data_IF_152339649472
#
_entry.id   IF_152339649472
#
_cell.length_a   1.000
_cell.length_b   1.000
_cell.length_c   1.000
_cell.angle_alpha   90.00
_cell.angle_beta   90.00
_cell.angle_gamma   90.00
#
_symmetry.space_group_name_H-M   'P 1'
#
loop_
_entity.id
_entity.type
_entity.pdbx_description
1 polymer ?
#
# COMPACT_ATOMS: atom_id res chain seq x y z
N UNK A 1 -21.22 -12.16 6.74
CA UNK A 1 -20.24 -10.79 6.55
C UNK A 1 -19.75 -10.02 7.90
N UNK A 2 -18.41 -10.20 7.83
CA UNK A 2 -17.62 -9.73 8.91
C UNK A 2 -17.84 -8.13 9.32
N UNK A 3 -17.66 -7.32 8.33
CA UNK A 3 -18.09 -5.86 8.61
C UNK A 3 -19.65 -5.59 8.57
N UNK A 4 -20.38 -6.25 8.29
CA UNK A 4 -22.03 -6.37 8.43
C UNK A 4 -22.21 -6.38 10.07
N UNK A 5 -21.51 -7.33 10.66
CA UNK A 5 -21.91 -7.93 12.40
C UNK A 5 -21.35 -6.59 12.72
N UNK A 6 -19.91 -6.33 12.43
CA UNK A 6 -19.26 -5.43 13.37
C UNK A 6 -19.98 -3.96 13.61
N UNK A 7 -20.18 -3.75 12.32
CA UNK A 7 -21.01 -2.33 11.91
C UNK A 7 -22.42 -2.36 12.84
N UNK A 8 -23.21 -4.01 12.91
CA UNK A 8 -24.61 -3.70 13.72
C UNK A 8 -24.09 -3.66 15.08
N UNK A 9 -22.79 -4.20 15.32
CA UNK A 9 -22.39 -4.38 17.10
C UNK A 9 -22.24 -2.82 17.56
N UNK A 10 -21.64 -2.19 16.44
CA UNK A 10 -20.98 -0.14 16.40
C UNK A 10 -22.33 0.33 16.76
N UNK A 11 -23.20 0.25 15.60
CA UNK A 11 -24.58 1.31 15.36
C UNK A 11 -25.35 1.10 15.62
N UNK A 12 -25.88 -0.74 16.26
CA UNK A 12 -27.12 -0.95 16.80
C UNK A 12 -28.26 -0.82 15.26
N UNK A 13 -29.24 -0.18 15.67
CA UNK A 13 -30.36 0.85 14.66
C UNK A 13 -30.03 1.31 14.24
N UNK A 14 -29.34 2.76 14.81
CA UNK A 14 -28.85 3.52 13.87
C UNK A 14 -28.09 3.26 12.92
N UNK A 15 -27.58 2.13 12.65
CA UNK A 15 -26.82 1.52 10.93
C UNK A 15 -27.37 1.78 10.22
N UNK A 16 -29.01 2.26 9.94
CA UNK A 16 -29.46 2.24 8.47
C UNK A 16 -29.31 4.65 8.38
N UNK A 17 -29.30 5.04 9.53
CA UNK A 17 -29.01 6.47 9.49
C UNK A 17 -27.58 6.49 9.10
N UNK A 18 -26.70 5.59 9.93
CA UNK A 18 -25.20 5.62 9.41
C UNK A 18 -24.73 4.96 8.06
N UNK A 19 -25.23 4.58 7.55
CA UNK A 19 -25.12 3.88 5.94
C UNK A 19 -25.98 4.49 5.27
N UNK A 20 -25.54 5.01 4.39
CA UNK A 20 -26.99 5.52 3.20
C UNK A 20 -28.33 4.29 3.02
N UNK A 21 -29.42 4.26 3.02
CA UNK A 21 -30.17 3.68 2.75
C UNK A 21 -29.87 2.32 1.71
N UNK A 22 -29.65 2.62 0.56
CA UNK A 22 -29.55 1.82 -0.55
C UNK A 22 -28.08 0.88 -0.05
N UNK A 23 -27.23 1.22 0.72
CA UNK A 23 -26.19 1.11 1.08
C UNK A 23 -26.52 -0.21 1.88
N UNK A 24 -27.08 0.07 3.09
CA UNK A 24 -27.38 -0.72 4.05
C UNK A 24 -28.84 -1.68 3.50
N UNK A 25 -29.62 -1.22 2.62
CA UNK A 25 -30.09 -2.85 1.90
C UNK A 25 -29.37 -3.76 1.09
N UNK A 26 -28.06 -3.05 -0.38
CA UNK A 26 -27.26 -3.74 -0.37
C UNK A 26 -26.38 -5.10 0.65
N UNK A 27 -25.94 -4.29 1.60
CA UNK A 27 -24.95 -4.86 3.13
C UNK A 27 -26.43 -6.22 3.30
N UNK A 28 -27.22 -6.09 3.48
CA UNK A 28 -28.88 -6.76 4.33
C UNK A 28 -28.80 -8.04 3.63
N UNK A 29 -28.56 -7.33 2.20
CA UNK A 29 -29.34 -8.61 0.95
C UNK A 29 -28.05 -9.41 0.21
N UNK A 30 -26.67 -9.16 0.82
CA UNK A 30 -25.80 -9.77 0.42
C UNK A 30 -25.42 -9.13 -0.99
N UNK A 31 -25.84 -8.50 -1.53
CA UNK A 31 -25.62 -7.55 -3.17
C UNK A 31 -24.18 -6.90 -2.90
N UNK A 32 -23.61 -6.96 -3.92
CA UNK A 32 -22.26 -5.92 -4.86
C UNK A 32 -21.92 -4.70 -3.87
N UNK A 33 -20.99 -4.54 -3.06
CA UNK A 33 -20.60 -2.68 -3.03
C UNK A 33 -19.42 -2.65 -2.31
N UNK A 34 -18.69 -1.82 -2.30
CA UNK A 34 -17.23 -1.56 -2.59
C UNK A 34 -17.57 -0.71 -1.07
N UNK A 35 -15.91 -1.32 -0.15
CA UNK A 35 -15.72 -0.96 1.27
C UNK A 35 -15.11 0.49 1.44
N UNK A 36 -14.71 1.00 0.51
CA UNK A 36 -14.81 2.59 0.14
C UNK A 36 -15.77 3.76 0.27
N UNK A 37 -17.15 2.96 0.07
CA UNK A 37 -18.50 3.50 -0.16
C UNK A 37 -18.90 3.57 1.57
N UNK A 38 -18.46 2.84 2.57
CA UNK A 38 -18.62 2.36 3.76
C UNK A 38 -17.75 3.69 4.79
N UNK A 39 -16.75 3.83 3.93
CA UNK A 39 -15.86 4.59 4.34
C UNK A 39 -16.65 6.17 4.74
N UNK A 40 -16.40 6.28 2.84
CA UNK A 40 -17.39 7.74 3.19
C UNK A 40 -18.67 7.93 3.93
N UNK A 41 -19.32 6.70 4.42
CA UNK A 41 -20.55 7.42 5.51
C UNK A 41 -19.57 8.01 6.44
N UNK A 42 -18.36 8.26 6.88
CA UNK A 42 -17.99 8.46 8.20
C UNK A 42 -17.76 7.27 9.04
N UNK A 43 -17.69 5.70 8.10
CA UNK A 43 -17.33 4.87 9.16
C UNK A 43 -15.79 4.85 9.58
N UNK A 44 -15.10 5.07 10.54
CA UNK A 44 -13.78 4.68 10.42
C UNK A 44 -13.98 3.01 10.92
N UNK A 45 -12.39 2.51 10.09
CA UNK A 45 -12.69 1.32 10.14
C UNK A 45 -11.53 0.61 11.09
N UNK A 46 -10.56 1.58 11.72
CA UNK A 46 -9.64 1.50 12.73
C UNK A 46 -10.96 0.93 13.67
N UNK A 47 -11.48 1.72 14.47
CA UNK A 47 -12.02 1.83 15.30
C UNK A 47 -13.52 0.83 15.19
N UNK A 48 -13.39 0.49 14.57
CA UNK A 48 -14.47 -0.82 14.37
C UNK A 48 -13.60 -2.07 14.17
N UNK A 49 -12.44 -1.99 14.37
CA UNK A 49 -11.31 -2.93 14.40
C UNK A 49 -11.72 -3.87 13.24
N UNK A 50 -12.02 -3.60 12.06
CA UNK A 50 -11.43 -4.19 10.79
C UNK A 50 -10.91 -4.00 10.21
N UNK A 51 -10.16 -5.42 10.04
CA UNK A 51 -8.53 -5.56 9.78
C UNK A 51 -8.13 -6.13 8.02
N UNK A 52 -7.49 -5.88 7.65
CA UNK A 52 -7.00 -6.82 6.36
C UNK A 52 -7.35 -7.72 5.75
N UNK A 53 -7.46 -8.99 7.21
CA UNK A 53 -7.86 -9.89 7.09
C UNK A 53 -9.23 -10.47 7.07
N UNK A 54 -9.78 -9.54 7.48
CA UNK A 54 -11.57 -9.48 7.56
C UNK A 54 -11.55 -8.58 6.32
N UNK A 55 -11.10 -7.84 5.46
CA UNK A 55 -11.42 -7.14 4.34
C UNK A 55 -11.08 -8.60 3.20
N UNK A 56 -10.01 -9.72 2.92
CA UNK A 56 -9.67 -9.95 2.32
C UNK A 56 -10.57 -11.21 2.85
N UNK A 57 -11.62 -12.02 3.38
CA UNK A 57 -12.92 -12.64 3.47
C UNK A 57 -13.77 -11.79 3.15
N UNK A 58 -13.92 -10.78 3.40
CA UNK A 58 -15.72 -10.63 2.81
C UNK A 58 -15.52 -9.98 1.41
N UNK A 59 -14.36 -9.41 0.89
CA UNK A 59 -14.49 -8.58 -0.68
C UNK A 59 -12.95 -9.44 -1.30
N UNK A 60 -13.05 -10.75 -1.18
CA UNK A 60 -11.81 -11.73 -1.69
C UNK A 60 -12.01 -11.27 -3.04
N UNK A 61 -13.17 -11.80 -4.10
CA UNK A 61 -13.56 -11.29 -5.79
C UNK A 61 -13.04 -10.03 -6.13
N UNK A 62 -12.84 -8.99 -5.14
CA UNK A 62 -12.47 -7.86 -5.99
C UNK A 62 -11.14 -7.91 -5.11
N UNK A 63 -10.59 -8.15 -4.18
CA UNK A 63 -9.08 -8.16 -4.11
C UNK A 63 -8.50 -8.98 -4.99
N UNK A 64 -9.07 -10.21 -5.33
CA UNK A 64 -8.02 -10.77 -6.23
C UNK A 64 -8.18 -10.55 -7.62
N UNK A 65 -8.67 -9.07 -7.92
CA UNK A 65 -8.04 -8.97 -9.47
C UNK A 65 -6.63 -7.45 -9.03
N UNK A 66 -6.70 -7.69 -7.93
CA UNK A 66 -5.02 -7.33 -7.62
C UNK A 66 -3.84 -7.55 -7.05
N UNK A 67 -2.43 -7.06 -7.50
CA UNK A 67 -1.98 -7.57 -7.14
C UNK A 67 -1.46 -7.57 -5.94
N UNK A 68 -1.31 -5.86 -5.29
CA UNK A 68 -1.09 -5.32 -4.42
C UNK A 68 -2.44 -5.11 -3.16
N UNK A 69 -2.68 -6.22 -2.79
CA UNK A 69 -3.62 -6.10 -1.96
C UNK A 69 -3.63 -5.16 -0.71
N UNK A 70 -2.84 -5.34 -0.05
CA UNK A 70 -2.69 -4.58 1.35
C UNK A 70 -2.77 -3.07 0.69
N UNK A 71 -2.22 -2.37 0.11
CA UNK A 71 -2.13 -1.06 -0.61
C UNK A 71 -3.84 -0.92 -1.49
N UNK A 72 -4.28 -1.72 -1.97
CA UNK A 72 -5.46 -1.78 -1.95
C UNK A 72 -6.82 -1.57 -1.29
N UNK A 73 -6.24 -2.02 0.04
CA UNK A 73 -6.83 -2.12 1.50
C UNK A 73 -6.87 -0.64 1.89
N UNK A 74 -5.40 0.12 1.96
CA UNK A 74 -5.21 1.20 2.26
C UNK A 74 -5.87 2.38 1.87
N UNK A 75 -5.88 2.36 0.30
CA UNK A 75 -6.82 2.99 -0.08
C UNK A 75 -8.34 3.20 -0.38
N UNK A 76 -9.23 2.19 -0.12
CA UNK A 76 -10.02 1.91 0.12
C UNK A 76 -10.90 2.41 1.77
N UNK A 77 -9.80 1.95 2.66
CA UNK A 77 -9.90 2.53 4.28
C UNK A 77 -9.66 4.06 4.15
N UNK A 78 -9.13 4.93 3.24
CA UNK A 78 -9.41 6.38 2.99
C UNK A 78 -10.29 6.81 2.60
N UNK A 79 -11.32 5.81 2.17
CA UNK A 79 -12.37 6.09 1.01
C UNK A 79 -12.88 6.63 -0.54
N UNK A 80 -11.16 6.11 -0.74
CA UNK A 80 -10.72 6.34 -2.07
C UNK A 80 -11.18 4.92 -3.05
N UNK A 81 -11.65 5.18 -4.75
CA UNK A 81 -12.08 4.25 -4.96
C UNK A 81 -10.00 3.78 -6.00
N UNK A 82 -10.36 2.29 -6.55
CA UNK A 82 -8.86 2.38 -6.46
C UNK A 82 -9.26 3.02 -7.91
N UNK A 83 -9.40 3.19 -8.69
CA UNK A 83 -9.49 4.59 -9.90
C UNK A 83 -9.29 5.99 -9.44
N UNK A 84 -9.40 6.47 -7.79
CA UNK A 84 -9.35 7.56 -7.56
C UNK A 84 -8.10 8.42 -7.53
N UNK A 85 -7.06 7.69 -8.35
CA UNK A 85 -5.83 8.56 -8.17
C UNK A 85 -5.61 8.74 -9.74
N UNK A 86 -5.14 9.61 -10.05
CA UNK A 86 -5.23 10.34 -11.86
C UNK A 86 -4.13 9.21 -12.28
N UNK A 87 -2.90 8.57 -11.85
CA UNK A 87 -2.16 7.80 -12.36
C UNK A 87 -2.56 6.83 -12.99
N UNK A 88 -2.96 6.84 -14.50
CA UNK A 88 -2.38 5.12 -14.81
C UNK A 88 -1.90 4.27 -14.79
N UNK A 89 -0.95 4.47 -14.58
CA UNK A 89 0.78 3.41 -14.20
C UNK A 89 0.39 3.08 -12.65
N UNK A 90 -0.24 3.89 -11.76
CA UNK A 90 -0.32 3.53 -10.33
C UNK A 90 -1.49 2.44 -10.11
N UNK A 91 -2.61 2.33 -10.89
CA UNK A 91 -3.99 1.37 -11.22
C UNK A 91 -3.21 0.31 -11.85
N UNK A 92 -2.09 0.23 -12.86
CA UNK A 92 -1.57 -0.53 -13.59
C UNK A 92 -0.75 -1.47 -12.33
N UNK A 93 -0.11 -0.91 -11.24
CA UNK A 93 0.67 -1.61 -10.66
C UNK A 93 0.40 -2.21 -9.67
N UNK A 94 -1.12 -1.49 -9.06
CA UNK A 94 -1.96 -1.97 -8.13
C UNK A 94 -2.59 -3.48 -8.52
N UNK A 95 -2.92 -3.78 -9.79
CA UNK A 95 -3.29 -4.64 -10.63
C UNK A 95 -1.98 -5.91 -10.91
N UNK A 96 -0.94 -5.37 -11.29
CA UNK A 96 0.07 -6.47 -11.85
C UNK A 96 1.37 -6.50 -10.95
N UNK A 97 1.75 -5.61 -9.67
CA UNK A 97 2.28 -5.73 -8.90
C UNK A 97 3.64 -4.24 -9.26
N UNK A 98 4.09 -3.50 -7.71
CA UNK A 98 4.76 -2.52 -8.11
C UNK A 98 6.39 -3.10 -8.91
N UNK A 99 6.95 -2.04 -9.51
CA UNK A 99 8.30 -1.57 -9.93
C UNK A 99 9.09 -0.79 -9.43
N UNK A 100 9.78 -1.27 -8.62
CA UNK A 100 10.75 -0.56 -7.25
C UNK A 100 11.17 0.44 -8.03
N UNK A 101 11.85 0.21 -9.55
CA UNK A 101 12.54 1.35 -10.44
C UNK A 101 11.51 2.47 -10.58
N UNK A 102 10.33 2.22 -10.78
CA UNK A 102 9.22 3.10 -11.47
C UNK A 102 9.52 4.50 -10.58
N UNK A 103 9.88 5.76 -11.89
CA UNK A 103 9.54 6.88 -11.82
C UNK A 103 7.91 7.58 -11.51
N UNK A 104 7.18 6.43 -11.19
CA UNK A 104 5.37 6.73 -11.27
C UNK A 104 5.39 8.17 -9.98
N UNK A 105 6.09 8.19 -8.89
CA UNK A 105 5.50 9.07 -7.83
C UNK A 105 5.95 10.02 -7.97
N UNK A 106 6.17 10.58 -9.19
CA UNK A 106 7.02 12.23 -10.19
C UNK A 106 5.75 12.27 -9.98
N UNK A 107 4.87 13.00 -9.32
CA UNK A 107 3.63 14.07 -10.00
C UNK A 107 2.33 14.53 -8.67
N UNK A 108 1.51 14.90 -9.00
CA UNK A 108 1.08 16.04 -7.71
C UNK A 108 0.41 14.43 -6.91
N UNK A 109 -0.40 13.47 -7.46
CA UNK A 109 -0.33 12.23 -6.44
C UNK A 109 0.55 11.91 -5.76
N UNK A 110 1.82 11.96 -5.71
CA UNK A 110 3.00 11.50 -5.07
C UNK A 110 2.32 11.24 -3.39
N UNK A 111 2.53 12.43 -2.74
CA UNK A 111 2.68 11.99 -1.35
C UNK A 111 1.10 10.84 -0.70
N UNK A 112 -0.07 11.38 -1.61
CA UNK A 112 -0.96 10.52 -1.69
C UNK A 112 -0.86 9.20 -2.13
N UNK A 113 -0.21 8.83 -2.76
CA UNK A 113 0.23 7.40 -3.72
C UNK A 113 1.42 6.89 -2.22
N UNK A 114 2.33 7.13 -2.18
CA UNK A 114 3.44 6.94 -0.57
C UNK A 114 2.55 6.33 0.54
N UNK A 115 1.26 7.96 1.08
CA UNK A 115 0.64 7.37 1.86
C UNK A 115 -0.27 6.11 2.42
N UNK A 116 -0.30 5.67 0.81
CA UNK A 116 -1.15 4.09 0.99
C UNK A 116 -0.47 2.82 0.98
N UNK A 117 0.98 3.10 -0.09
CA UNK A 117 1.56 1.91 -0.72
C UNK A 117 2.38 1.19 0.81
N UNK A 118 1.90 -0.01 0.48
CA UNK A 118 1.99 -1.58 1.29
C UNK A 118 3.44 -1.98 0.66
N UNK A 119 4.59 -1.93 1.41
CA UNK A 119 6.06 -2.83 0.39
C UNK A 119 6.28 -3.25 1.71
N UNK A 120 6.53 -4.71 1.59
CA UNK A 120 7.71 -5.54 2.72
C UNK A 120 8.85 -5.53 2.20
N UNK A 121 9.23 -3.92 2.50
CA UNK A 121 10.76 -3.89 2.63
C UNK A 121 10.95 -3.13 4.14
N UNK A 122 11.33 -3.89 4.50
CA UNK A 122 12.30 -4.02 5.95
C UNK A 122 13.84 -3.94 6.03
N UNK A 123 14.36 -3.08 5.69
CA UNK A 123 15.79 -2.54 5.76
C UNK A 123 16.59 -3.41 6.44
N UNK A 124 16.28 -3.66 7.88
CA UNK A 124 16.59 -4.46 9.14
C UNK A 124 17.10 -5.47 8.71
N UNK A 125 16.09 -6.39 8.05
CA UNK A 125 16.32 -7.88 7.53
C UNK A 125 17.35 -8.07 6.86
N UNK A 126 18.07 -6.86 6.08
CA UNK A 126 18.88 -7.03 5.37
C UNK A 126 20.19 -6.79 5.98
N UNK A 127 20.22 -6.02 7.28
CA UNK A 127 21.38 -5.32 8.02
C UNK A 127 22.37 -4.36 7.28
N UNK A 128 21.25 -4.11 6.13
CA UNK A 128 21.78 -2.56 5.42
C UNK A 128 21.73 -1.08 6.04
N UNK A 129 22.24 -0.66 5.86
CA UNK A 129 22.58 0.60 5.92
C UNK A 129 21.71 1.67 5.48
N UNK A 130 21.06 3.01 5.35
CA UNK A 130 20.53 3.67 4.46
C UNK A 130 20.77 5.07 4.50
N UNK A 131 21.41 5.91 3.93
CA UNK A 131 21.93 7.30 3.54
C UNK A 131 20.62 7.87 2.69
N UNK A 132 19.88 8.78 2.75
CA UNK A 132 19.22 9.54 1.96
C UNK A 132 19.70 10.60 1.37
N UNK A 133 19.18 10.95 -0.08
CA UNK A 133 19.73 11.87 -0.99
C UNK A 133 18.59 12.33 -1.49
N UNK A 134 18.89 13.90 -2.01
CA UNK A 134 17.80 14.57 -2.61
C UNK A 134 16.85 13.61 -3.67
N UNK A 135 17.55 13.21 -4.77
CA UNK A 135 17.37 12.14 -6.14
C UNK A 135 17.27 10.78 -5.61
N UNK A 136 17.91 10.01 -4.79
CA UNK A 136 17.96 8.82 -4.75
C UNK A 136 18.28 8.14 -3.13
N UNK A 137 18.50 6.99 -3.03
CA UNK A 137 19.24 6.41 -1.67
C UNK A 137 20.43 5.93 -1.98
N UNK A 138 21.05 5.61 -0.94
CA UNK A 138 22.46 4.62 -0.61
C UNK A 138 22.09 3.55 0.34
N UNK A 139 22.12 2.38 -0.36
CA UNK A 139 22.18 1.17 0.93
C UNK A 139 23.65 1.10 0.58
N UNK A 140 24.28 0.63 2.08
CA UNK A 140 25.54 0.08 2.58
C UNK A 140 25.79 -1.55 3.08
N UNK A 141 25.94 -2.05 3.16
CA UNK A 141 26.78 -3.26 4.21
C UNK A 141 27.34 -4.52 3.35
N UNK A 142 27.17 -5.49 3.83
CA UNK A 142 27.53 -6.55 2.74
C UNK A 142 27.28 -6.78 1.23
N UNK A 143 28.33 -6.84 0.77
CA UNK A 143 27.92 -7.58 -0.72
C UNK A 143 26.92 -8.18 -1.15
N UNK A 144 27.24 -9.80 -0.16
CA UNK A 144 25.77 -10.62 -0.54
C UNK A 144 24.30 -10.20 -0.03
N UNK A 145 24.59 -9.38 1.18
CA UNK A 145 22.98 -8.77 1.73
C UNK A 145 22.29 -7.48 0.65
N UNK A 146 23.61 -6.83 -0.05
CA UNK A 146 23.10 -5.49 -1.22
C UNK A 146 22.63 -6.55 -2.36
N UNK A 147 23.21 -7.92 -2.85
CA UNK A 147 22.74 -8.61 -4.13
C UNK A 147 21.55 -9.11 -3.61
N UNK A 148 21.31 -9.66 -2.42
CA UNK A 148 19.90 -10.32 -2.19
C UNK A 148 18.50 -9.10 -2.14
N UNK A 149 18.94 -8.14 -1.33
CA UNK A 149 17.91 -6.80 -1.43
C UNK A 149 17.92 -6.29 -3.11
N UNK A 150 18.63 -6.61 -4.37
CA UNK A 150 18.47 -6.39 -5.26
C UNK A 150 17.20 -7.38 -6.17
N UNK A 151 18.22 -8.50 -6.05
CA UNK A 151 17.42 -9.45 -6.18
C UNK A 151 16.06 -9.30 -5.71
N UNK A 152 15.66 -9.10 -4.68
CA UNK A 152 14.03 -9.22 -3.78
C UNK A 152 13.13 -8.38 -4.17
N UNK A 153 14.02 -7.05 -4.71
CA UNK A 153 13.15 -5.68 -5.34
C UNK A 153 13.64 -5.28 -6.43
N UNK A 154 13.99 -6.63 -7.47
CA UNK A 154 14.51 -6.35 -8.89
C UNK A 154 15.21 -4.94 -8.95
N UNK A 155 16.23 -4.56 -8.51
CA UNK A 155 16.78 -3.27 -8.39
C UNK A 155 17.89 -3.42 -9.72
N UNK A 156 17.64 -2.63 -10.89
CA UNK A 156 18.44 -2.49 -11.65
C UNK A 156 19.97 -1.76 -11.73
N UNK A 157 20.20 -0.96 -10.68
CA UNK A 157 21.43 -0.43 -10.58
C UNK A 157 22.48 -1.62 -9.84
N UNK A 158 23.24 -1.06 -10.13
CA UNK A 158 24.60 -1.87 -10.17
C UNK A 158 25.36 -1.48 -8.45
N UNK A 159 25.65 -3.23 -7.83
CA UNK A 159 26.41 -2.49 -6.62
C UNK A 159 27.78 -2.38 -6.93
N UNK A 160 28.16 -1.24 -6.29
CA UNK A 160 29.74 -0.92 -6.30
C UNK A 160 30.72 -0.85 -5.00
N UNK A 161 31.82 -0.75 -4.96
CA UNK A 161 32.45 -0.49 -4.18
C UNK A 161 32.67 0.93 -3.84
N UNK A 162 32.43 1.38 -2.77
CA UNK A 162 32.65 3.26 -2.46
C UNK A 162 34.09 3.10 -1.92
N UNK A 163 34.89 3.77 -2.37
CA UNK A 163 36.64 3.73 -2.11
C UNK A 163 36.79 4.50 -0.84
N UNK A 164 35.70 5.14 -0.72
CA UNK A 164 36.08 6.47 0.28
C UNK A 164 35.29 6.28 1.78
N UNK A 165 34.72 5.65 1.57
CA UNK A 165 34.02 4.49 2.66
C UNK A 165 34.65 3.06 3.06
N UNK A 166 35.35 2.26 2.38
CA UNK A 166 35.71 1.14 2.36
C UNK A 166 34.27 0.15 2.25
N UNK A 167 33.97 0.45 1.50
CA UNK A 167 32.14 -0.45 1.60
C UNK A 167 31.80 -0.45 0.63
N UNK A 168 30.80 -1.72 0.50
CA UNK A 168 29.69 -2.15 -0.59
C UNK A 168 28.68 -1.02 -0.43
N UNK A 169 28.21 -0.64 -1.99
CA UNK A 169 27.02 0.16 -1.63
C UNK A 169 25.96 0.00 -3.10
N UNK A 170 24.95 0.04 -2.84
CA UNK A 170 23.62 0.56 -3.67
C UNK A 170 22.97 1.64 -3.67
N UNK A 171 23.42 2.14 -5.17
CA UNK A 171 22.77 3.24 -4.67
C UNK A 171 21.51 3.35 -6.26
N UNK A 172 20.12 3.92 -5.97
CA UNK A 172 18.83 3.71 -6.64
C UNK A 172 18.11 4.98 -6.33
N UNK A 173 17.24 5.17 -7.47
CA UNK A 173 16.01 6.03 -6.95
C UNK A 173 14.52 4.98 -7.61
N UNK A 174 13.45 5.82 -7.87
CA UNK A 174 12.00 5.20 -8.07
C UNK A 174 11.30 4.69 -6.91
N UNK A 175 10.08 3.90 -7.30
CA UNK A 175 9.19 3.68 -6.43
C UNK A 175 9.80 3.32 -4.72
N UNK A 176 10.68 2.53 -4.82
CA UNK A 176 11.03 1.50 -3.73
C UNK A 176 11.86 2.61 -3.03
N UNK A 177 12.82 3.47 -3.40
CA UNK A 177 13.79 5.00 -2.69
C UNK A 177 12.98 5.50 -2.19
N UNK A 178 11.56 6.23 -2.87
CA UNK A 178 10.75 7.16 -2.22
C UNK A 178 10.12 6.56 -1.23
N UNK A 179 9.55 5.36 -1.81
CA UNK A 179 8.48 4.57 -0.34
C UNK A 179 9.58 4.70 1.10
N UNK A 180 10.89 3.95 1.10
CA UNK A 180 12.51 4.00 1.39
C UNK A 180 12.01 5.45 2.35
N UNK A 181 12.37 6.25 1.26
CA UNK A 181 12.39 7.98 2.40
C UNK A 181 11.33 7.75 3.16
N UNK A 182 9.76 7.82 2.81
CA UNK A 182 8.63 8.54 3.25
C UNK A 182 8.42 7.43 4.91
N UNK A 183 8.96 6.22 4.52
CA UNK A 183 8.57 5.24 5.61
C UNK A 183 9.61 5.47 6.74
N UNK A 184 10.44 6.71 6.84
CA UNK A 184 11.75 6.87 8.23
C UNK A 184 10.83 8.50 9.06
#
# INVERSE_FOLDING_TARGET
MILYEKLKNKYGDNLKEKLSERLYHKMAAKKSFYLHNIVKCGVDLDELGYTFEDYLEDFRHQADKYAEKRTLFNILKKGYAPGGYSSSTFQEYLRKGFNSNSQIVRGEDREEILDVLDIDCDLARYNLRCEVYRRHIELYGAKEDLERFQEDFSIKQSILWEKRKEEWHLAFDGLLADYIKNSR
#
